data_IF_716133837613
#
_entry.id   IF_716133837613
#
_cell.length_a   1.000
_cell.length_b   1.000
_cell.length_c   1.000
_cell.angle_alpha   90.00
_cell.angle_beta   90.00
_cell.angle_gamma   90.00
#
_symmetry.space_group_name_H-M   'P 1'
#
loop_
_entity.id
_entity.type
_entity.pdbx_description
1 polymer ?
#
# COMPACT_ATOMS: atom_id res chain seq x y z
N UNK A 1 -13.28 21.56 -11.52
CA UNK A 1 -12.14 20.97 -11.67
C UNK A 1 -10.99 21.22 -12.19
N UNK A 2 -10.18 21.67 -11.34
CA UNK A 2 -8.62 22.23 -12.58
C UNK A 2 -7.66 20.55 -13.18
N UNK A 3 -7.46 21.23 -14.10
CA UNK A 3 -6.68 19.99 -15.12
C UNK A 3 -5.72 18.86 -13.96
N UNK A 4 -5.11 19.69 -13.25
CA UNK A 4 -4.08 19.36 -12.02
C UNK A 4 -4.48 18.65 -11.22
N UNK A 5 -5.58 18.94 -10.54
CA UNK A 5 -6.85 18.22 -9.62
C UNK A 5 -6.97 16.68 -10.59
N UNK A 6 -7.76 16.63 -11.83
CA UNK A 6 -7.79 15.43 -12.46
C UNK A 6 -6.41 14.54 -12.79
N UNK A 7 -5.52 15.45 -13.11
CA UNK A 7 -4.01 14.50 -12.89
C UNK A 7 -3.84 13.70 -11.83
N UNK A 8 -4.17 14.96 -10.62
CA UNK A 8 -3.37 13.90 -9.40
C UNK A 8 -4.20 13.07 -9.10
N UNK A 9 -5.23 13.09 -9.22
CA UNK A 9 -6.50 11.69 -9.05
C UNK A 9 -6.14 10.25 -9.91
N UNK A 10 -6.12 10.78 -11.35
CA UNK A 10 -5.31 9.63 -12.19
C UNK A 10 -4.35 8.85 -11.87
N UNK A 11 -2.93 9.78 -11.28
CA UNK A 11 -1.72 9.82 -10.86
C UNK A 11 -1.90 8.47 -9.08
N UNK A 12 -2.85 9.14 -8.62
CA UNK A 12 -3.14 8.23 -7.22
C UNK A 12 -3.58 6.99 -7.75
N UNK A 13 -4.69 6.93 -8.47
CA UNK A 13 -5.24 5.23 -9.12
C UNK A 13 -4.23 4.52 -9.56
N UNK A 14 -2.84 4.95 -10.29
CA UNK A 14 -2.00 4.17 -11.15
C UNK A 14 -0.58 4.20 -10.05
N UNK A 15 -0.56 4.50 -9.18
CA UNK A 15 0.66 4.15 -7.71
C UNK A 15 -0.37 3.07 -6.97
N UNK A 16 -1.30 3.52 -6.37
CA UNK A 16 -2.53 2.24 -6.02
C UNK A 16 -1.93 1.06 -6.93
N UNK A 17 -2.43 0.95 -8.41
CA UNK A 17 -2.11 -0.07 -8.58
C UNK A 17 -1.24 -0.98 -8.57
N UNK A 18 0.00 -0.14 -8.87
CA UNK A 18 1.16 -0.37 -8.90
C UNK A 18 1.61 -1.34 -7.25
N UNK A 19 1.47 -0.29 -6.51
CA UNK A 19 1.67 -0.66 -5.38
C UNK A 19 0.80 -2.00 -4.65
N UNK A 20 -0.76 -2.35 -4.76
CA UNK A 20 -1.09 -3.16 -4.81
C UNK A 20 -0.60 -4.66 -5.71
N UNK A 21 0.23 -4.17 -6.75
CA UNK A 21 0.95 -5.07 -7.57
C UNK A 21 2.22 -6.01 -6.94
N UNK A 22 2.79 -5.17 -6.53
CA UNK A 22 4.07 -5.33 -5.92
C UNK A 22 3.92 -5.76 -4.47
N UNK A 23 2.63 -6.37 -4.00
CA UNK A 23 2.15 -7.01 -2.74
C UNK A 23 1.15 -7.86 -2.55
N UNK A 24 0.42 -7.99 -4.01
CA UNK A 24 -0.11 -9.44 -4.11
C UNK A 24 0.52 -10.70 -3.36
N UNK A 25 1.46 -10.63 -4.09
CA UNK A 25 2.53 -11.89 -3.78
C UNK A 25 2.70 -12.13 -2.78
N UNK A 26 2.96 -11.17 -1.02
CA UNK A 26 3.16 -11.21 -0.37
C UNK A 26 1.52 -11.51 0.95
N UNK A 27 0.93 -11.66 0.21
CA UNK A 27 -0.91 -11.93 0.36
C UNK A 27 -1.25 -13.11 0.21
N UNK A 28 -1.01 -13.72 -1.44
CA UNK A 28 -1.37 -15.26 -1.91
C UNK A 28 0.34 -16.43 -1.89
N UNK A 29 1.28 -15.50 -1.52
CA UNK A 29 2.34 -16.66 -1.69
C UNK A 29 1.98 -17.63 -0.20
N UNK A 30 2.63 -19.32 -0.46
CA UNK A 30 2.37 -20.15 0.43
C UNK A 30 2.80 -19.40 2.29
N UNK A 31 2.10 -20.13 3.60
CA UNK A 31 2.38 -19.36 4.27
C UNK A 31 4.11 -20.14 4.56
N UNK A 32 4.75 -19.32 5.01
CA UNK A 32 5.79 -19.86 5.53
C UNK A 32 6.37 -21.03 6.17
N UNK A 33 7.36 -21.89 5.78
CA UNK A 33 7.33 -23.42 6.52
C UNK A 33 7.97 -22.53 7.77
N UNK A 34 7.80 -23.36 9.24
CA UNK A 34 8.41 -22.87 10.30
C UNK A 34 9.71 -22.97 10.46
N UNK A 35 10.62 -23.43 10.31
CA UNK A 35 11.81 -23.38 9.27
C UNK A 35 12.58 -22.21 9.13
N UNK A 36 11.68 -21.30 8.09
CA UNK A 36 12.09 -20.11 8.01
C UNK A 36 12.16 -19.28 9.04
N UNK A 37 10.82 -19.37 9.58
CA UNK A 37 10.02 -18.34 10.42
C UNK A 37 10.82 -17.69 11.72
N UNK A 38 12.28 -18.81 12.29
CA UNK A 38 12.82 -18.65 13.19
C UNK A 38 14.45 -18.13 13.14
N UNK A 39 14.60 -17.40 11.56
CA UNK A 39 15.74 -16.45 11.50
C UNK A 39 15.65 -15.04 11.66
N UNK A 40 16.59 -14.51 12.84
CA UNK A 40 15.91 -12.95 12.96
C UNK A 40 14.84 -12.59 13.71
N UNK A 41 14.06 -13.64 14.32
CA UNK A 41 12.97 -13.26 15.88
C UNK A 41 13.58 -12.78 16.83
N UNK A 42 12.92 -10.92 17.31
CA UNK A 42 13.48 -11.19 18.17
C UNK A 42 12.14 -11.16 19.69
N UNK A 43 12.19 -11.19 20.44
CA UNK A 43 10.89 -10.90 21.80
C UNK A 43 9.52 -10.40 21.33
N UNK A 44 9.82 -8.90 20.70
CA UNK A 44 9.05 -8.52 19.83
C UNK A 44 8.42 -8.25 18.57
N UNK A 45 9.11 -9.65 17.65
CA UNK A 45 8.67 -9.98 16.36
C UNK A 45 7.15 -10.22 16.53
N UNK A 46 6.56 -9.49 15.66
CA UNK A 46 4.97 -9.98 15.36
C UNK A 46 4.88 -11.48 14.92
N UNK A 47 4.17 -11.95 15.22
CA UNK A 47 3.36 -13.30 14.17
C UNK A 47 3.47 -13.19 13.03
N UNK A 48 3.44 -14.39 12.27
CA UNK A 48 2.96 -14.07 10.68
C UNK A 48 1.30 -13.88 10.38
N UNK A 49 0.82 -14.21 11.02
CA UNK A 49 -0.56 -13.50 11.05
C UNK A 49 -0.83 -12.01 10.90
N UNK A 50 0.08 -11.48 11.28
CA UNK A 50 0.14 -10.06 11.43
C UNK A 50 0.29 -9.53 9.47
N UNK A 51 0.94 -10.16 9.11
CA UNK A 51 0.88 -10.22 7.71
C UNK A 51 -0.26 -9.85 6.61
N UNK A 52 -1.35 -10.15 7.37
CA UNK A 52 -2.97 -9.82 7.12
C UNK A 52 -3.49 -8.21 7.24
N UNK A 53 -2.30 -7.70 7.72
CA UNK A 53 -2.86 -6.38 7.99
C UNK A 53 -2.66 -5.89 7.09
N UNK A 54 -1.95 -5.96 5.45
CA UNK A 54 -1.87 -5.26 4.40
C UNK A 54 -3.18 -6.07 3.67
N UNK A 55 -4.08 -6.66 3.75
CA UNK A 55 -5.28 -7.10 3.39
C UNK A 55 -5.93 -5.57 3.54
N UNK A 56 -6.39 -5.49 5.13
CA UNK A 56 -7.09 -4.23 5.36
C UNK A 56 -6.54 -3.36 4.95
N UNK A 57 -5.31 -2.62 4.96
CA UNK A 57 -4.60 -1.50 4.60
C UNK A 57 -5.33 -1.35 3.08
N UNK A 58 -4.77 -2.46 2.09
CA UNK A 58 -5.11 -2.34 0.69
C UNK A 58 -7.00 -1.81 0.37
N UNK A 59 -7.81 -2.93 1.13
CA UNK A 59 -9.17 -2.52 0.97
C UNK A 59 -9.31 -0.81 1.70
N UNK A 60 -8.84 -0.49 2.98
CA UNK A 60 -8.72 0.99 3.08
C UNK A 60 -8.32 2.00 1.87
N UNK A 61 -7.17 1.66 1.55
CA UNK A 61 -6.47 2.53 -0.17
C UNK A 61 -7.29 2.14 -1.27
N UNK A 62 -8.21 1.24 -1.43
CA UNK A 62 -9.16 0.51 -2.14
C UNK A 62 -10.32 1.77 -1.88
N UNK A 63 -10.89 1.84 -1.08
CA UNK A 63 -12.06 2.82 -0.38
C UNK A 63 -11.37 4.50 -0.65
N UNK A 64 -10.53 4.90 -0.23
CA UNK A 64 -9.97 5.97 -0.56
C UNK A 64 -9.99 6.76 -2.16
N UNK A 65 -9.23 5.72 -2.59
CA UNK A 65 -9.36 5.06 -4.55
C UNK A 65 -10.59 5.64 -5.07
N UNK A 66 -11.46 4.74 -4.60
CA UNK A 66 -12.72 5.21 -4.70
C UNK A 66 -13.27 6.50 -4.14
N UNK A 67 -13.41 6.62 -2.91
CA UNK A 67 -13.52 7.99 -2.45
C UNK A 67 -13.22 9.06 -2.69
N UNK A 68 -11.98 9.38 -3.40
CA UNK A 68 -11.58 10.52 -3.78
C UNK A 68 -12.24 10.80 -4.92
N UNK A 69 -13.51 10.15 -5.90
CA UNK A 69 -14.05 11.08 -6.74
C UNK A 69 -15.56 11.51 -6.60
N UNK A 70 -16.08 11.25 -5.26
CA UNK A 70 -17.21 11.82 -5.38
C UNK A 70 -16.68 13.30 -4.62
N UNK A 71 -18.05 14.26 -5.16
CA UNK A 71 -17.55 15.92 -4.19
C UNK A 71 -17.16 16.44 -3.01
N UNK A 72 -17.87 15.66 -2.28
CA UNK A 72 -17.63 15.95 -0.62
C UNK A 72 -16.35 15.85 -0.48
N UNK A 73 -15.37 14.53 -0.98
CA UNK A 73 -14.09 13.99 -0.93
C UNK A 73 -13.12 14.86 -1.77
N UNK A 74 -13.43 15.42 -2.38
CA UNK A 74 -12.39 16.48 -3.49
C UNK A 74 -11.55 16.75 -2.65
N UNK A 75 -12.22 17.82 -1.89
CA UNK A 75 -11.54 18.57 -0.97
C UNK A 75 -10.37 17.58 0.02
N UNK A 76 -11.19 16.76 0.85
CA UNK A 76 -10.30 16.02 1.58
C UNK A 76 -9.06 15.13 0.92
N UNK A 77 -9.11 14.93 -0.35
CA UNK A 77 -8.44 14.13 -0.96
C UNK A 77 -7.35 14.84 -1.51
N UNK A 78 -7.64 16.04 -2.33
CA UNK A 78 -6.56 16.51 -2.81
C UNK A 78 -5.82 17.98 -2.19
N UNK A 79 -6.68 18.48 -1.35
CA UNK A 79 -5.92 19.45 -0.13
C UNK A 79 -5.07 18.39 1.22
N UNK A 80 -6.13 17.62 1.73
CA UNK A 80 -5.49 16.99 2.94
C UNK A 80 -4.54 15.96 2.82
N UNK A 81 -5.22 15.33 1.54
CA UNK A 81 -3.95 14.36 1.60
C UNK A 81 -2.50 14.51 0.46
N UNK A 82 -3.03 15.42 -0.66
CA UNK A 82 -2.16 15.60 -2.10
C UNK A 82 -1.64 14.51 -2.42
N UNK A 83 -0.17 15.44 -2.91
CA UNK A 83 0.91 14.29 -3.31
C UNK A 83 1.85 13.65 -2.36
N UNK A 84 1.41 13.59 -0.62
CA UNK A 84 1.79 12.65 0.08
C UNK A 84 1.40 11.31 -0.17
N UNK A 85 0.43 11.38 -0.71
CA UNK A 85 -0.12 9.78 -1.12
C UNK A 85 1.47 9.02 -1.89
N UNK A 86 1.06 9.83 -3.41
CA UNK A 86 1.80 9.30 -4.26
C UNK A 86 3.15 8.87 -3.67
N UNK A 87 3.53 9.87 -2.96
CA UNK A 87 5.31 9.86 -2.24
C UNK A 87 5.41 8.35 -1.23
N UNK A 88 4.20 8.03 -0.33
CA UNK A 88 4.01 7.55 0.66
C UNK A 88 4.30 5.79 -0.09
N UNK A 89 3.02 5.48 -1.01
CA UNK A 89 3.20 4.46 -1.69
C UNK A 89 4.21 4.24 -2.23
N UNK A 90 4.89 5.00 -3.50
CA UNK A 90 6.08 4.88 -4.21
C UNK A 90 7.26 4.10 -2.97
N UNK A 91 7.47 5.05 -1.80
CA UNK A 91 8.55 4.31 -1.05
C UNK A 91 8.24 3.13 -0.25
N UNK A 92 7.13 3.26 -0.14
CA UNK A 92 6.56 1.75 0.43
C UNK A 92 6.65 0.27 -0.72
N UNK A 93 6.56 0.41 -1.92
CA UNK A 93 6.59 -0.25 -3.12
C UNK A 93 8.18 -0.51 -3.15
N UNK A 94 9.07 0.30 -3.19
CA UNK A 94 10.99 0.55 -3.13
C UNK A 94 11.10 -0.16 -1.80
N UNK A 95 10.40 -0.07 -0.70
CA UNK A 95 10.96 -0.86 0.55
C UNK A 95 10.41 -2.17 0.92
N UNK A 96 9.51 -2.71 -0.13
CA UNK A 96 9.42 -4.21 -0.54
C UNK A 96 10.05 -4.78 -1.59
N UNK A 97 10.26 -4.44 -2.52
CA UNK A 97 11.25 -4.41 -3.39
C UNK A 97 12.68 -4.83 -3.46
N UNK A 98 13.36 -3.69 -1.89
CA UNK A 98 14.67 -4.47 -1.24
C UNK A 98 14.36 -5.34 -0.42
N UNK A 99 12.99 -6.14 0.35
CA UNK A 99 13.11 -6.90 1.22
C UNK A 99 12.97 -7.64 0.86
N UNK A 100 12.52 -8.39 -0.39
CA UNK A 100 12.61 -9.37 -0.93
C UNK A 100 13.41 -9.84 -2.42
N UNK A 101 14.54 -8.12 -2.59
CA UNK A 101 16.06 -9.01 -2.95
C UNK A 101 16.76 -9.21 -2.20
N UNK A 102 16.64 -8.60 -0.69
CA UNK A 102 17.17 -9.39 0.24
C UNK A 102 17.40 -10.40 1.17
N UNK A 103 16.16 -11.51 0.75
CA UNK A 103 16.31 -12.82 0.77
C UNK A 103 16.07 -13.43 0.04
#
# INVERSE_FOLDING_TARGET
MSRLHLFQKVVNVLVYLFFLSATVYSVVGPAPSDDVEHEGQTYITPSYWIAYIWSLIHFLLFGFIIYQWFEPAHEAAIHGVGWHFVISVILSSIWLGLLINFY
#
